data_IF_102908201463
#
_entry.id   IF_102908201463
#
_cell.length_a   1.000
_cell.length_b   1.000
_cell.length_c   1.000
_cell.angle_alpha   90.00
_cell.angle_beta   90.00
_cell.angle_gamma   90.00
#
_symmetry.space_group_name_H-M   'P 1'
#
loop_
_entity.id
_entity.type
_entity.pdbx_description
1 polymer ?
#
# COMPACT_ATOMS: atom_id res chain seq x y z
N UNK A 1 -3.20 8.47 -12.87
CA UNK A 1 -3.50 9.63 -11.99
C UNK A 1 -4.29 8.78 -10.56
N UNK A 2 -4.87 7.92 -11.23
CA UNK A 2 -6.02 7.43 -9.92
C UNK A 2 -6.00 7.19 -8.45
N UNK A 3 -4.97 6.45 -8.09
CA UNK A 3 -4.88 6.18 -6.88
C UNK A 3 -4.15 6.97 -5.92
N UNK A 4 -2.67 7.68 -6.83
CA UNK A 4 -2.14 8.88 -5.96
C UNK A 4 -3.37 10.37 -6.01
N UNK A 5 -4.19 10.00 -7.20
CA UNK A 5 -5.21 11.41 -7.11
C UNK A 5 -6.73 10.83 -6.13
N UNK A 6 -6.84 9.77 -5.67
CA UNK A 6 -7.64 9.18 -4.81
C UNK A 6 -7.15 9.37 -3.35
N UNK A 7 -6.05 9.17 -2.89
CA UNK A 7 -5.22 9.00 -1.74
C UNK A 7 -5.09 10.88 -1.69
N UNK A 8 -4.26 11.79 -2.93
CA UNK A 8 -4.06 13.11 -2.89
C UNK A 8 -5.11 13.97 -2.20
N UNK A 9 -6.80 13.11 -2.66
CA UNK A 9 -7.96 13.91 -2.33
C UNK A 9 -8.45 13.76 -0.98
N UNK A 10 -8.09 12.79 -0.70
CA UNK A 10 -8.69 12.30 0.64
C UNK A 10 -7.36 12.89 1.88
N UNK A 11 -5.88 12.77 1.49
CA UNK A 11 -4.91 12.37 2.58
C UNK A 11 -4.49 14.30 2.39
N UNK A 12 -4.89 15.02 1.94
CA UNK A 12 -4.54 16.32 2.01
C UNK A 12 -4.40 17.42 3.03
N UNK A 13 -4.45 16.61 4.36
CA UNK A 13 -4.68 16.93 5.64
C UNK A 13 -3.97 16.33 6.43
N UNK A 14 -2.76 16.62 7.44
CA UNK A 14 -2.21 16.28 8.58
C UNK A 14 -2.18 14.88 8.57
N UNK A 15 -0.89 13.91 8.15
CA UNK A 15 -0.85 12.75 8.03
C UNK A 15 0.44 12.34 8.77
N UNK A 16 0.77 11.49 9.26
CA UNK A 16 1.90 10.83 9.80
C UNK A 16 2.16 9.70 8.37
N UNK A 17 3.55 10.13 8.01
CA UNK A 17 4.34 9.31 7.45
C UNK A 17 5.09 8.68 8.24
N UNK A 18 5.17 7.29 8.20
CA UNK A 18 6.59 6.40 8.93
C UNK A 18 7.30 6.29 7.81
N UNK A 19 8.52 6.76 8.23
CA UNK A 19 9.44 6.80 7.22
C UNK A 19 9.43 7.17 5.71
N UNK A 20 9.63 9.03 5.17
CA UNK A 20 11.07 8.83 4.17
C UNK A 20 11.12 10.11 3.83
N UNK A 21 12.23 10.60 3.50
CA UNK A 21 12.81 12.13 2.97
C UNK A 21 11.68 12.47 1.56
N UNK A 22 11.06 11.58 1.49
CA UNK A 22 10.15 11.97 0.23
C UNK A 22 8.71 12.08 -0.06
N UNK A 23 8.37 11.86 1.62
CA UNK A 23 6.71 12.72 1.61
C UNK A 23 6.37 13.90 1.07
N UNK A 24 7.58 14.56 1.04
CA UNK A 24 7.16 16.25 0.81
C UNK A 24 6.75 15.82 -0.60
N UNK A 25 7.60 15.47 -1.12
CA UNK A 25 7.89 15.43 -2.60
C UNK A 25 6.99 14.19 -3.77
N UNK A 26 5.40 13.95 -2.72
CA UNK A 26 4.66 13.23 -2.96
C UNK A 26 3.24 14.42 -3.22
N UNK A 27 3.82 15.11 -2.68
CA UNK A 27 2.66 16.71 -1.89
C UNK A 27 1.79 16.34 -1.07
N UNK A 28 2.01 15.64 -0.09
CA UNK A 28 1.65 16.18 1.10
C UNK A 28 1.96 17.13 2.03
N UNK A 29 0.95 18.26 2.25
CA UNK A 29 1.06 19.56 2.89
C UNK A 29 1.64 19.68 3.99
N UNK A 30 1.68 18.66 5.25
CA UNK A 30 1.94 18.59 6.22
C UNK A 30 2.24 17.34 7.13
N UNK A 31 3.52 16.31 6.54
CA UNK A 31 3.55 15.13 6.66
C UNK A 31 4.53 15.36 8.76
N UNK A 32 4.15 14.55 9.34
CA UNK A 32 4.53 14.84 10.68
C UNK A 32 5.45 13.33 10.31
N UNK A 33 6.35 13.42 10.98
CA UNK A 33 7.45 12.42 10.89
C UNK A 33 7.48 11.22 12.22
N UNK A 34 7.65 10.22 12.46
CA UNK A 34 7.75 9.73 13.97
C UNK A 34 8.84 10.62 14.92
N UNK A 35 10.11 10.46 14.08
CA UNK A 35 11.14 11.89 14.83
C UNK A 35 10.70 12.76 15.15
N UNK A 36 9.64 13.46 14.51
CA UNK A 36 9.31 14.88 14.95
C UNK A 36 8.19 14.64 16.33
N UNK A 37 7.77 13.52 15.58
CA UNK A 37 6.78 13.09 16.99
C UNK A 37 7.29 12.93 18.09
N UNK A 38 8.08 11.83 18.56
CA UNK A 38 9.35 11.85 19.46
C UNK A 38 9.90 13.31 19.90
N UNK A 39 10.16 14.27 18.83
CA UNK A 39 10.97 15.62 19.33
C UNK A 39 10.18 16.19 20.25
N UNK A 40 9.20 16.52 19.39
CA UNK A 40 7.63 16.94 19.97
C UNK A 40 7.34 16.10 21.98
N UNK A 41 7.11 15.16 21.88
CA UNK A 41 6.68 13.88 23.11
C UNK A 41 7.42 13.40 23.08
N UNK A 42 9.08 13.23 23.77
CA UNK A 42 10.24 12.80 24.12
C UNK A 42 9.60 11.50 25.49
N UNK A 43 8.90 11.63 25.99
CA UNK A 43 8.66 10.91 26.89
C UNK A 43 7.29 10.03 26.29
N UNK A 44 7.10 9.72 25.20
CA UNK A 44 6.47 8.06 24.47
C UNK A 44 7.42 7.51 24.45
N UNK A 45 8.19 7.84 23.41
CA UNK A 45 9.64 7.12 23.67
C UNK A 45 10.62 6.69 24.55
N UNK A 46 10.02 5.95 25.55
CA UNK A 46 10.61 5.68 26.81
C UNK A 46 11.15 4.31 26.67
N UNK A 47 10.70 3.56 26.05
CA UNK A 47 11.33 2.02 25.16
C UNK A 47 12.35 2.24 24.54
N UNK A 48 12.71 3.18 24.00
CA UNK A 48 14.40 3.40 24.08
C UNK A 48 15.32 4.42 24.64
N UNK A 49 16.04 3.08 25.52
CA UNK A 49 16.63 3.50 26.55
C UNK A 49 17.31 5.11 26.44
N UNK A 50 18.31 4.70 25.40
CA UNK A 50 19.63 5.50 25.00
C UNK A 50 19.15 6.91 24.18
N UNK A 51 18.03 7.02 24.27
CA UNK A 51 17.33 8.40 23.64
C UNK A 51 16.52 8.65 24.41
N UNK A 52 16.62 8.60 25.78
CA UNK A 52 15.44 9.15 26.97
C UNK A 52 15.95 10.42 27.27
N UNK A 53 14.67 11.07 27.76
CA UNK A 53 15.05 12.77 27.77
C UNK A 53 15.68 12.61 29.17
N UNK A 54 17.03 13.41 29.58
CA UNK A 54 17.74 13.76 30.94
C UNK A 54 17.32 14.99 31.43
N UNK A 55 16.48 15.87 30.88
CA UNK A 55 15.69 17.21 31.43
C UNK A 55 13.87 17.22 30.48
N UNK A 56 13.16 17.27 31.34
CA UNK A 56 11.79 16.99 30.66
C UNK A 56 11.46 18.71 30.32
N UNK A 57 11.51 18.85 29.05
CA UNK A 57 10.70 20.21 28.66
C UNK A 57 9.11 19.95 28.86
N UNK A 58 8.12 20.79 28.84
CA UNK A 58 6.91 20.77 28.75
C UNK A 58 6.44 21.11 27.00
N UNK A 59 5.82 20.51 26.78
CA UNK A 59 5.07 20.58 25.00
C UNK A 59 5.03 22.09 25.01
N UNK A 60 6.08 22.99 23.94
CA UNK A 60 6.12 24.05 24.36
C UNK A 60 5.01 24.59 22.77
N UNK A 61 4.50 23.65 22.11
CA UNK A 61 3.89 23.87 20.98
C UNK A 61 2.42 23.10 20.72
N UNK A 62 1.69 23.33 20.25
CA UNK A 62 0.36 22.80 19.58
C UNK A 62 0.47 22.13 18.51
N UNK A 63 0.55 21.02 18.72
CA UNK A 63 0.62 19.76 18.04
C UNK A 63 -0.43 19.06 17.20
N UNK A 64 -0.17 19.24 15.81
CA UNK A 64 -1.31 19.22 14.71
C UNK A 64 -2.13 17.82 15.37
N UNK A 65 -3.32 17.91 15.07
CA UNK A 65 -4.11 15.97 14.82
C UNK A 65 -3.32 15.37 14.11
N UNK A 66 -3.21 14.59 13.99
CA UNK A 66 -2.92 13.16 12.85
C UNK A 66 -4.06 12.76 12.84
N UNK A 67 -4.35 12.45 11.56
CA UNK A 67 -5.26 12.10 10.48
C UNK A 67 -5.11 10.86 10.20
N UNK A 68 -4.14 10.17 9.83
CA UNK A 68 -4.32 9.11 9.14
C UNK A 68 -2.53 8.49 9.69
N UNK A 69 -2.04 7.39 9.21
CA UNK A 69 -1.02 6.75 9.74
C UNK A 69 -0.52 5.78 8.03
N UNK A 70 0.85 6.13 7.79
CA UNK A 70 1.38 6.00 6.16
C UNK A 70 2.21 5.14 6.91
N UNK A 71 2.12 3.56 6.12
CA UNK A 71 3.91 2.49 6.36
C UNK A 71 3.96 2.74 5.20
N UNK A 72 5.06 2.87 4.95
CA UNK A 72 5.86 2.95 3.30
C UNK A 72 6.55 1.92 3.34
N UNK A 73 7.57 1.69 4.82
CA UNK A 73 8.25 0.26 5.00
C UNK A 73 8.83 0.35 6.32
N UNK A 74 9.24 -1.46 6.24
CA UNK A 74 10.06 -1.09 7.55
C UNK A 74 10.65 -0.29 7.89
N UNK A 75 10.41 0.28 9.26
CA UNK A 75 10.98 1.51 9.78
C UNK A 75 12.21 0.50 10.87
N UNK A 76 13.44 1.40 11.10
CA UNK A 76 14.51 0.89 11.80
C UNK A 76 14.05 1.91 13.39
N UNK A 77 14.13 0.36 14.39
CA UNK A 77 13.79 0.79 15.67
C UNK A 77 11.89 0.67 15.87
N UNK A 78 11.64 -0.71 15.77
CA UNK A 78 10.79 -1.16 15.63
C UNK A 78 10.40 -0.95 16.97
N UNK A 79 10.48 -0.98 18.49
CA UNK A 79 10.27 -1.00 19.85
C UNK A 79 9.33 0.68 19.61
N UNK A 80 10.30 1.88 18.73
CA UNK A 80 9.74 3.49 19.11
C UNK A 80 8.72 3.18 18.13
N UNK A 81 8.73 2.97 17.13
CA UNK A 81 7.93 2.78 15.89
C UNK A 81 6.89 2.64 16.49
N UNK A 82 6.42 1.03 16.74
CA UNK A 82 5.45 0.30 17.42
C UNK A 82 4.73 0.77 18.60
N UNK A 83 5.55 1.81 19.52
CA UNK A 83 4.90 2.39 20.72
C UNK A 83 4.42 3.57 20.03
N UNK A 84 5.04 4.50 19.39
CA UNK A 84 4.70 5.28 18.74
C UNK A 84 3.04 5.43 17.82
N UNK A 85 3.05 4.59 17.09
CA UNK A 85 2.08 4.42 15.97
C UNK A 85 0.45 3.95 17.36
N UNK A 86 1.17 3.08 18.51
CA UNK A 86 0.29 2.81 18.84
C UNK A 86 -0.61 3.53 19.70
N UNK A 87 0.19 4.47 20.56
CA UNK A 87 -0.36 6.14 20.83
C UNK A 87 -1.10 6.94 20.11
N UNK A 88 -0.83 6.67 18.82
CA UNK A 88 -1.44 7.51 17.98
C UNK A 88 -2.48 7.04 17.46
N UNK A 89 -3.26 5.96 17.47
CA UNK A 89 -4.15 4.71 17.24
C UNK A 89 -4.92 4.97 18.15
N UNK A 90 -4.24 4.86 20.11
CA UNK A 90 -5.27 4.96 20.76
C UNK A 90 -5.81 6.58 21.08
N UNK A 91 -5.16 7.19 20.92
CA UNK A 91 -5.79 9.00 21.04
C UNK A 91 -6.58 8.96 20.07
N UNK A 92 -6.58 8.57 19.46
CA UNK A 92 -7.45 9.40 17.94
C UNK A 92 -6.27 10.48 16.94
N UNK A 93 -5.41 10.38 17.26
CA UNK A 93 -4.69 11.69 16.41
C UNK A 93 -3.83 12.25 17.39
N UNK A 94 -3.90 12.19 18.98
CA UNK A 94 -3.59 13.14 19.74
C UNK A 94 -2.84 12.71 20.70
N UNK A 95 -1.50 12.26 20.53
CA UNK A 95 -0.98 11.55 21.10
C UNK A 95 -0.18 11.92 22.66
N UNK A 96 -0.54 13.35 22.76
CA UNK A 96 -0.45 13.82 24.56
C UNK A 96 -2.01 13.44 25.19
N UNK A 97 -2.71 13.10 24.33
CA UNK A 97 -4.01 13.15 25.05
C UNK A 97 -4.20 11.45 26.12
N UNK A 98 -4.74 11.63 26.35
CA UNK A 98 -5.39 9.86 27.36
C UNK A 98 -5.57 9.36 26.08
N UNK A 99 -5.20 7.55 26.27
CA UNK A 99 -6.53 6.89 25.71
C UNK A 99 -7.61 6.69 25.48
N UNK A 100 -8.40 7.16 23.79
CA UNK A 100 -9.42 6.86 23.96
C UNK A 100 -10.08 6.05 23.55
N UNK A 101 -9.14 4.82 22.52
CA UNK A 101 -9.73 3.58 22.03
C UNK A 101 -10.78 3.50 21.22
N UNK A 102 -10.92 4.67 20.97
CA UNK A 102 -12.17 4.61 19.40
C UNK A 102 -11.70 3.82 18.27
N UNK A 103 -13.37 3.31 17.81
CA UNK A 103 -13.14 2.41 16.82
C UNK A 103 -13.73 2.54 15.58
N UNK A 104 -13.70 2.52 14.39
CA UNK A 104 -12.36 2.55 14.01
C UNK A 104 -11.22 3.27 14.43
N UNK A 105 -10.18 3.32 14.42
CA UNK A 105 -9.08 4.21 14.99
C UNK A 105 -8.94 5.18 13.66
N UNK A 106 -7.70 5.92 13.50
CA UNK A 106 -7.59 6.74 12.52
C UNK A 106 -7.43 5.65 11.50
N UNK A 107 -7.14 5.81 10.14
CA UNK A 107 -7.01 5.54 9.09
C UNK A 107 -5.70 4.96 8.62
N UNK A 108 -5.01 3.62 8.52
CA UNK A 108 -4.25 3.30 8.61
C UNK A 108 -3.53 2.96 6.94
N UNK A 109 -2.40 3.39 6.09
CA UNK A 109 -2.33 3.14 4.81
C UNK A 109 -1.06 2.03 4.88
N UNK A 110 -0.79 0.91 3.96
CA UNK A 110 0.50 0.26 4.35
C UNK A 110 0.45 0.36 2.68
N UNK A 111 2.34 -0.09 2.37
CA UNK A 111 2.67 -0.09 0.68
C UNK A 111 3.27 -1.16 0.35
N UNK A 112 3.62 -1.87 1.42
CA UNK A 112 4.38 -3.23 1.41
C UNK A 112 4.07 -4.25 2.43
N UNK A 113 3.71 -5.46 1.85
CA UNK A 113 3.02 -6.29 2.76
C UNK A 113 3.96 -7.83 2.99
N UNK A 114 4.81 -7.49 2.09
CA UNK A 114 6.25 -8.58 2.08
C UNK A 114 6.43 -9.07 3.71
N UNK A 115 6.04 -10.12 3.33
CA UNK A 115 6.61 -11.10 5.20
C UNK A 115 8.25 -10.63 5.34
N UNK A 116 8.64 -11.44 4.24
CA UNK A 116 10.16 -11.60 4.27
C UNK A 116 10.76 -11.49 2.64
N UNK A 117 12.16 -11.03 2.67
CA UNK A 117 12.41 -10.54 1.66
C UNK A 117 13.83 -11.13 1.37
N UNK A 118 14.25 -11.30 0.02
CA UNK A 118 15.78 -12.05 -0.50
C UNK A 118 17.34 -10.87 0.32
N UNK A 119 17.80 -11.24 0.75
CA UNK A 119 18.99 -10.39 1.32
C UNK A 119 20.32 -11.29 1.27
N UNK A 120 21.49 -10.91 1.15
CA UNK A 120 22.81 -11.11 0.99
C UNK A 120 23.07 -12.32 1.78
N UNK A 121 21.92 -12.50 2.78
CA UNK A 121 22.28 -13.79 4.39
C UNK A 121 21.29 -14.88 3.35
N UNK A 122 21.86 -15.99 3.54
CA UNK A 122 21.41 -17.21 3.16
C UNK A 122 19.82 -17.42 3.51
N UNK A 123 19.25 -17.00 4.78
CA UNK A 123 17.58 -16.89 4.74
C UNK A 123 17.47 -15.77 4.79
N UNK A 124 15.94 -16.03 4.30
CA UNK A 124 14.90 -14.69 4.46
C UNK A 124 15.47 -13.73 5.33
N UNK A 125 15.18 -12.25 5.14
CA UNK A 125 15.29 -11.64 6.46
C UNK A 125 13.64 -10.91 6.41
N UNK A 126 13.37 -10.48 7.50
CA UNK A 126 12.00 -9.69 7.78
C UNK A 126 11.43 -8.43 7.00
N UNK A 127 10.39 -8.72 6.25
CA UNK A 127 10.24 -7.21 5.67
C UNK A 127 9.17 -6.38 6.26
N UNK A 128 8.61 -5.74 5.85
CA UNK A 128 7.39 -4.29 6.16
C UNK A 128 6.15 -5.72 7.14
N UNK A 129 5.80 -5.96 6.32
CA UNK A 129 4.83 -7.31 6.20
C UNK A 129 5.04 -8.09 8.16
N UNK A 130 6.50 -8.40 8.43
CA UNK A 130 6.47 -8.91 9.80
C UNK A 130 6.15 -7.85 10.73
N UNK A 131 6.56 -6.52 10.62
CA UNK A 131 6.43 -5.22 10.60
C UNK A 131 4.95 -5.06 11.63
N UNK A 132 3.95 -5.03 10.50
CA UNK A 132 2.68 -5.39 10.39
C UNK A 132 2.14 -6.07 11.16
N UNK A 133 2.43 -7.48 10.97
CA UNK A 133 1.94 -8.39 11.97
C UNK A 133 2.35 -8.08 13.13
N UNK A 134 3.27 -7.66 13.67
CA UNK A 134 3.68 -6.91 15.26
C UNK A 134 3.13 -5.73 15.72
N UNK A 135 2.22 -5.19 14.64
CA UNK A 135 1.62 -3.91 15.02
C UNK A 135 0.43 -4.52 15.71
N UNK A 136 -0.37 -5.29 14.48
CA UNK A 136 -1.34 -5.48 14.41
C UNK A 136 -2.00 -6.58 15.58
N UNK A 137 -1.41 -7.65 16.10
CA UNK A 137 -0.90 -8.06 17.36
C UNK A 137 -0.69 -7.44 18.45
N UNK A 138 -0.51 -6.37 18.64
CA UNK A 138 -0.06 -5.36 19.73
C UNK A 138 -1.21 -4.83 19.94
N UNK A 139 -1.59 -4.12 18.83
CA UNK A 139 -3.18 -3.46 18.75
C UNK A 139 -4.06 -4.60 19.43
N UNK A 140 -4.12 -5.92 19.08
CA UNK A 140 -5.45 -6.56 19.17
C UNK A 140 -5.65 -7.06 20.63
N UNK A 141 -3.90 -7.19 21.10
CA UNK A 141 -3.92 -7.45 22.68
C UNK A 141 -3.83 -6.42 23.78
N UNK A 142 -4.38 -4.91 23.62
CA UNK A 142 -4.24 -3.65 24.16
C UNK A 142 -5.40 -3.35 23.80
N UNK A 143 -5.96 -3.65 22.84
CA UNK A 143 -7.46 -3.41 22.90
C UNK A 143 -8.96 -4.46 22.64
N UNK A 144 -8.11 -5.48 22.29
CA UNK A 144 -9.38 -6.69 22.11
C UNK A 144 -9.68 -6.30 20.80
N UNK A 145 -9.48 -5.83 19.73
CA UNK A 145 -10.23 -5.56 18.89
C UNK A 145 -8.98 -5.60 17.26
N UNK A 146 -9.33 -6.35 16.19
CA UNK A 146 -8.46 -6.06 15.00
C UNK A 146 -8.13 -4.47 14.52
N UNK A 147 -6.74 -4.39 14.05
CA UNK A 147 -6.63 -3.35 13.50
C UNK A 147 -7.05 -2.93 11.76
N UNK A 148 -7.87 -2.36 11.43
CA UNK A 148 -8.28 -2.20 10.04
C UNK A 148 -7.22 -1.20 8.88
N UNK A 149 -6.56 -1.94 8.16
CA UNK A 149 -6.40 -0.99 7.02
C UNK A 149 -7.46 -0.04 6.01
N UNK A 150 -7.17 0.83 5.93
CA UNK A 150 -8.42 1.66 4.65
C UNK A 150 -7.57 1.35 3.79
N UNK A 151 -6.20 1.22 3.01
CA UNK A 151 -5.81 0.61 1.95
C UNK A 151 -4.14 -0.35 2.32
N UNK A 152 -4.48 -1.13 1.28
CA UNK A 152 -3.17 -1.62 1.10
C UNK A 152 -2.87 -1.97 0.00
N UNK A 153 -1.53 -1.11 -0.45
CA UNK A 153 -0.79 -0.66 -1.62
C UNK A 153 0.19 -1.80 -1.95
N UNK A 154 0.96 -1.70 -2.98
CA UNK A 154 2.14 -2.78 -3.18
C UNK A 154 1.41 -3.97 -4.25
N UNK A 155 2.41 -5.23 -4.18
CA UNK A 155 2.06 -6.18 -4.51
C UNK A 155 1.10 -7.05 -3.20
N UNK A 156 0.10 -7.61 -3.54
CA UNK A 156 -0.45 -7.90 -4.98
C UNK A 156 -1.49 -7.71 -5.42
N UNK A 157 -1.70 -5.99 -4.95
CA UNK A 157 -2.90 -5.41 -4.95
C UNK A 157 -2.93 -4.68 -6.77
N UNK A 158 -3.88 -5.10 -7.58
CA UNK A 158 -4.39 -5.25 -8.97
C UNK A 158 -3.71 -3.93 -9.35
N UNK A 159 -4.06 -2.58 -8.87
CA UNK A 159 -3.55 -1.05 -8.22
C UNK A 159 -2.19 -0.95 -8.97
N UNK A 160 -1.31 -1.75 -8.21
CA UNK A 160 -0.04 -1.58 -8.60
C UNK A 160 0.45 -2.31 -9.96
N UNK A 161 -0.10 -3.19 -10.21
CA UNK A 161 0.53 -3.72 -11.84
C UNK A 161 -0.54 -2.89 -12.57
N UNK A 162 -1.34 -2.03 -12.57
CA UNK A 162 -1.98 -0.81 -13.49
C UNK A 162 -0.45 0.64 -13.75
N UNK A 163 -0.64 0.32 -12.22
CA UNK A 163 0.48 1.87 -12.00
C UNK A 163 1.62 1.60 -12.92
N UNK A 164 2.29 -0.15 -12.69
CA UNK A 164 3.53 -0.12 -13.34
C UNK A 164 3.40 -0.56 -14.95
N UNK A 165 2.79 -0.99 -15.66
CA UNK A 165 2.08 -0.63 -16.72
C UNK A 165 2.09 0.15 -17.56
N UNK A 166 1.64 1.49 -16.92
CA UNK A 166 1.65 3.05 -16.96
C UNK A 166 2.81 2.74 -17.16
N UNK A 167 3.61 2.90 -16.53
CA UNK A 167 5.04 3.42 -16.41
C UNK A 167 5.64 2.66 -17.30
N UNK A 168 6.01 1.47 -17.30
CA UNK A 168 6.71 0.77 -18.64
C UNK A 168 5.92 1.72 -20.14
N UNK A 169 5.07 1.59 -20.33
CA UNK A 169 4.56 2.79 -21.80
C UNK A 169 4.64 3.56 -21.75
N UNK A 170 5.00 4.66 -20.79
CA UNK A 170 5.30 5.60 -20.54
C UNK A 170 6.99 5.62 -21.00
N UNK A 171 8.00 4.68 -20.44
CA UNK A 171 9.35 4.70 -20.56
C UNK A 171 9.70 4.30 -21.79
N UNK A 172 8.68 2.96 -22.33
CA UNK A 172 8.49 3.02 -24.10
C UNK A 172 8.44 3.90 -24.95
N UNK A 173 7.34 4.74 -24.76
CA UNK A 173 7.13 5.75 -25.36
C UNK A 173 7.89 7.19 -25.72
N UNK A 174 8.74 7.33 -24.68
CA UNK A 174 10.30 7.63 -24.48
C UNK A 174 10.93 7.27 -24.73
N UNK A 175 11.23 6.59 -24.97
CA UNK A 175 12.23 5.86 -25.66
C UNK A 175 11.86 5.56 -27.27
N UNK A 176 10.99 5.95 -27.56
CA UNK A 176 10.49 6.24 -29.07
C UNK A 176 10.43 4.26 -29.59
N UNK A 177 9.83 3.84 -28.86
CA UNK A 177 9.29 2.37 -29.32
C UNK A 177 8.20 2.40 -30.34
N UNK A 178 8.29 1.64 -31.21
CA UNK A 178 7.03 1.71 -32.44
C UNK A 178 5.98 0.87 -32.40
N UNK A 179 5.92 -0.45 -31.44
CA UNK A 179 5.54 -1.24 -31.20
C UNK A 179 4.73 -0.87 -29.88
N UNK A 180 3.61 -1.17 -29.38
CA UNK A 180 2.85 -1.26 -27.84
C UNK A 180 3.34 -2.14 -27.56
N UNK A 181 3.85 -1.84 -26.01
CA UNK A 181 4.06 -3.01 -24.72
C UNK A 181 2.52 -3.82 -24.91
N UNK A 182 2.89 -5.51 -25.35
CA UNK A 182 1.63 -6.58 -25.50
C UNK A 182 1.52 -7.56 -24.15
N UNK A 183 2.99 -7.25 -23.76
CA UNK A 183 2.92 -8.83 -22.77
C UNK A 183 4.40 -7.58 -22.15
N UNK A 184 3.86 -8.06 -20.44
CA UNK A 184 4.20 -8.13 -19.48
C UNK A 184 4.91 -9.37 -18.44
N UNK A 185 6.00 -9.70 -18.15
CA UNK A 185 7.15 -10.30 -17.74
C UNK A 185 7.00 -9.71 -15.93
N UNK A 186 6.71 -10.62 -15.16
CA UNK A 186 6.65 -10.71 -13.96
C UNK A 186 7.47 -11.73 -12.87
N UNK A 187 8.82 -11.16 -12.86
CA UNK A 187 9.69 -12.07 -12.29
C UNK A 187 9.81 -11.68 -10.71
N UNK A 188 9.65 -12.93 -10.02
CA UNK A 188 9.77 -12.25 -8.17
C UNK A 188 9.56 -14.11 -7.65
N UNK A 189 10.07 -13.84 -6.64
CA UNK A 189 10.64 -15.12 -5.32
C UNK A 189 9.28 -15.42 -4.67
N UNK A 190 8.38 -14.07 -4.51
CA UNK A 190 7.02 -14.92 -3.76
C UNK A 190 5.81 -15.19 -3.99
N UNK A 191 5.11 -16.02 -3.88
CA UNK A 191 4.58 -16.65 -4.32
C UNK A 191 3.10 -15.85 -3.75
N UNK A 192 2.78 -15.19 -2.81
CA UNK A 192 1.67 -14.47 -2.54
C UNK A 192 1.39 -13.25 -3.07
N UNK A 193 2.96 -12.60 -3.54
CA UNK A 193 2.81 -11.54 -4.27
C UNK A 193 3.14 -11.10 -5.18
N UNK A 194 4.04 -11.64 -5.71
CA UNK A 194 4.52 -11.56 -7.02
C UNK A 194 3.89 -12.07 -7.74
N UNK A 195 3.98 -13.61 -7.71
CA UNK A 195 3.47 -14.43 -8.75
C UNK A 195 1.58 -14.27 -8.58
N UNK A 196 1.19 -14.18 -7.43
CA UNK A 196 -0.46 -14.08 -7.15
C UNK A 196 -0.76 -12.52 -7.78
N UNK A 197 -0.31 -11.38 -7.79
CA UNK A 197 -0.14 -10.48 -7.83
C UNK A 197 -0.33 -10.54 -9.79
N UNK A 198 0.69 -10.74 -10.20
CA UNK A 198 0.52 -10.86 -11.72
C UNK A 198 -0.24 -11.87 -12.50
N UNK A 199 -0.54 -12.93 -11.63
CA UNK A 199 -1.75 -13.75 -12.33
C UNK A 199 -2.67 -12.98 -12.13
N UNK A 200 -3.11 -12.06 -10.90
CA UNK A 200 -4.62 -11.66 -10.78
C UNK A 200 -4.69 -10.30 -11.87
N UNK A 201 -3.77 -9.68 -12.49
CA UNK A 201 -3.83 -8.88 -13.21
C UNK A 201 -4.01 -9.20 -14.46
N UNK A 202 -3.03 -10.72 -15.47
CA UNK A 202 -3.23 -11.55 -16.07
C UNK A 202 -5.02 -11.53 -16.24
N UNK A 203 -5.63 -12.21 -15.44
CA UNK A 203 -6.94 -12.10 -15.33
C UNK A 203 -7.92 -10.85 -15.69
N UNK A 204 -7.51 -9.52 -15.01
CA UNK A 204 -7.89 -8.84 -15.42
C UNK A 204 -7.75 -8.36 -16.83
N UNK A 205 -6.64 -8.51 -17.58
CA UNK A 205 -6.72 -8.50 -18.70
C UNK A 205 -7.10 -9.07 -19.97
N UNK A 206 -7.88 -10.39 -19.63
CA UNK A 206 -8.16 -11.09 -20.19
C UNK A 206 -9.49 -10.84 -20.49
N UNK A 207 -9.96 -10.67 -18.93
CA UNK A 207 -11.62 -10.00 -18.91
C UNK A 207 -12.11 -8.67 -19.54
N UNK A 208 -10.90 -7.88 -19.89
CA UNK A 208 -10.52 -6.49 -20.37
C UNK A 208 -11.07 -6.86 -21.89
N UNK A 209 -10.06 -7.59 -22.09
CA UNK A 209 -10.49 -8.17 -23.79
C UNK A 209 -11.63 -9.03 -24.52
N UNK A 210 -12.00 -9.90 -23.42
CA UNK A 210 -13.41 -10.44 -23.79
C UNK A 210 -14.29 -9.48 -23.14
N UNK A 211 -14.26 -8.15 -22.61
CA UNK A 211 -15.60 -7.13 -22.21
C UNK A 211 -15.65 -6.08 -23.86
N UNK A 212 -14.11 -5.69 -24.24
CA UNK A 212 -14.02 -5.24 -25.77
C UNK A 212 -14.78 -6.18 -27.05
N UNK A 213 -14.19 -7.40 -27.14
CA UNK A 213 -14.95 -8.11 -28.20
C UNK A 213 -16.63 -8.36 -28.15
N UNK A 214 -17.24 -8.18 -26.62
CA UNK A 214 -18.24 -8.61 -26.32
C UNK A 214 -19.03 -7.22 -26.81
N UNK A 215 -18.70 -5.90 -26.34
CA UNK A 215 -19.06 -4.55 -27.11
C UNK A 215 -19.20 -4.58 -28.16
N UNK A 216 -18.10 -4.82 -28.69
CA UNK A 216 -18.17 -5.13 -30.08
C UNK A 216 -18.82 -5.27 -30.81
N UNK A 217 -18.86 -6.82 -30.69
CA UNK A 217 -20.12 -7.72 -31.07
C UNK A 217 -21.98 -7.02 -30.71
N UNK A 218 -21.74 -6.62 -29.71
CA UNK A 218 -23.54 -5.77 -29.51
C UNK A 218 -23.23 -4.24 -30.43
N UNK A 219 -22.23 -3.77 -30.15
CA UNK A 219 -22.62 -2.36 -31.03
C UNK A 219 -22.49 -2.77 -32.70
N UNK A 220 -22.20 -3.76 -33.51
CA UNK A 220 -22.11 -4.41 -34.13
C UNK A 220 -23.66 -4.83 -34.55
N UNK A 221 -24.16 -5.74 -33.26
CA UNK A 221 -25.88 -5.98 -33.57
C UNK A 221 -27.14 -4.88 -33.06
N UNK A 222 -26.62 -3.57 -32.58
CA UNK A 222 -27.00 -2.44 -31.55
C UNK A 222 -27.46 -1.42 -33.09
N UNK A 223 -26.67 -1.16 -34.03
CA UNK A 223 -26.66 -0.80 -35.53
C UNK A 223 -28.62 -1.00 -36.03
N UNK A 224 -28.80 -2.35 -35.75
CA UNK A 224 -30.41 -2.40 -35.62
C UNK A 224 -31.15 -2.53 -34.49
N UNK A 225 -30.89 -1.90 -33.55
CA UNK A 225 -32.17 -1.93 -32.38
C UNK A 225 -31.12 -1.06 -31.34
N UNK A 226 -32.42 -0.31 -30.69
CA UNK A 226 -32.18 0.72 -29.49
C UNK A 226 -32.44 -0.23 -28.01
N UNK A 227 -31.50 -0.03 -27.45
CA UNK A 227 -31.79 -0.35 -25.76
C UNK A 227 -31.10 0.23 -25.04
N UNK A 228 -31.13 1.25 -23.92
CA UNK A 228 -30.47 1.54 -22.69
C UNK A 228 -29.27 0.50 -21.85
N UNK A 229 -28.31 0.75 -21.65
CA UNK A 229 -27.62 0.02 -20.48
C UNK A 229 -27.27 0.50 -19.00
N UNK A 230 -28.17 -0.19 -18.22
CA UNK A 230 -27.41 0.35 -16.39
C UNK A 230 -26.28 -0.19 -16.00
N UNK A 231 -25.03 0.99 -15.75
CA UNK A 231 -23.61 0.85 -15.22
C UNK A 231 -23.82 0.52 -14.23
N UNK A 232 -23.11 -0.95 -13.58
CA UNK A 232 -23.05 -1.49 -12.72
C UNK A 232 -21.69 -0.48 -11.39
N UNK A 233 -21.75 -0.73 -10.15
CA UNK A 233 -20.64 -0.07 -9.22
C UNK A 233 -19.33 -0.64 -9.80
N UNK A 234 -18.95 -1.60 -10.30
CA UNK A 234 -17.79 -2.08 -10.68
C UNK A 234 -17.16 -1.71 -12.07
N UNK A 235 -18.21 -1.25 -12.82
CA UNK A 235 -17.96 -0.50 -13.80
C UNK A 235 -17.36 1.27 -13.57
N UNK A 236 -17.98 1.87 -12.55
CA UNK A 236 -17.06 2.87 -12.32
C UNK A 236 -16.29 3.29 -11.73
N UNK A 237 -15.84 1.68 -11.04
CA UNK A 237 -14.62 2.37 -10.19
C UNK A 237 -13.79 1.54 -11.53
N UNK A 238 -13.51 0.79 -12.09
CA UNK A 238 -12.72 0.21 -13.13
C UNK A 238 -12.13 1.47 -14.31
N UNK A 239 -13.61 2.24 -14.45
CA UNK A 239 -13.75 3.34 -15.64
C UNK A 239 -12.88 4.65 -15.14
N UNK A 240 -13.23 5.11 -13.47
CA UNK A 240 -12.15 6.07 -12.72
C UNK A 240 -10.77 4.95 -13.20
N UNK A 241 -10.12 4.43 -12.78
CA UNK A 241 -8.54 3.90 -13.32
C UNK A 241 -8.54 4.25 -14.51
N UNK A 242 -8.87 3.60 -15.85
CA UNK A 242 -8.53 3.57 -16.62
C UNK A 242 -8.51 5.19 -17.45
N UNK A 243 -9.88 6.22 -16.79
CA UNK A 243 -9.83 7.30 -17.11
C UNK A 243 -8.33 8.19 -16.93
N UNK A 244 -8.03 7.69 -15.55
CA UNK A 244 -6.69 8.48 -14.78
C UNK A 244 -5.33 7.86 -15.23
N UNK A 245 -5.16 6.68 -16.23
CA UNK A 245 -3.81 6.18 -16.25
C UNK A 245 -3.76 5.90 -17.75
N UNK A 246 -4.99 6.12 -18.40
CA UNK A 246 -4.96 5.60 -19.97
C UNK A 246 -5.13 4.19 -19.74
N UNK A 247 -5.89 3.86 -20.81
CA UNK A 247 -6.56 2.34 -20.91
C UNK A 247 -5.01 1.55 -21.28
N UNK A 248 -4.69 0.53 -20.54
CA UNK A 248 -3.48 -0.49 -20.45
C UNK A 248 -3.15 -0.62 -22.28
N UNK A 249 -2.01 -1.04 -22.79
CA UNK A 249 -1.48 -1.43 -24.05
C UNK A 249 -1.61 -3.00 -23.87
N UNK A 250 -1.02 -3.25 -22.55
CA UNK A 250 -0.44 -4.89 -22.38
C UNK A 250 -1.95 -5.90 -23.08
N UNK A 251 -1.79 -6.83 -23.15
CA UNK A 251 -2.85 -7.67 -23.24
C UNK A 251 -2.18 -9.22 -22.44
N UNK A 252 -1.43 -9.54 -21.86
CA UNK A 252 -1.17 -10.66 -21.22
C UNK A 252 0.12 -10.08 -19.96
N UNK A 253 -0.04 -10.94 -19.00
CA UNK A 253 1.22 -10.40 -17.93
C UNK A 253 1.48 -11.82 -17.52
N UNK A 254 2.50 -12.46 -17.51
CA UNK A 254 3.37 -13.65 -17.35
C UNK A 254 3.98 -13.64 -16.04
N UNK A 255 3.59 -14.28 -15.17
CA UNK A 255 4.43 -14.52 -13.80
C UNK A 255 5.93 -15.72 -14.00
N UNK A 256 6.88 -15.36 -13.09
CA UNK A 256 8.05 -15.90 -13.61
C UNK A 256 8.30 -16.46 -12.23
N UNK A 257 8.61 -17.49 -11.56
CA UNK A 257 8.73 -17.84 -10.11
C UNK A 257 10.22 -18.13 -10.23
N UNK A 258 11.11 -17.45 -9.43
CA UNK A 258 12.71 -17.68 -8.94
C UNK A 258 12.69 -17.86 -7.41
N UNK A 259 13.72 -19.02 -7.60
CA UNK A 259 13.80 -19.55 -6.23
C UNK A 259 15.42 -18.77 -5.15
N UNK A 260 15.07 -17.52 -4.44
CA UNK A 260 16.06 -16.75 -4.36
C UNK A 260 16.05 -17.11 -2.46
N UNK A 261 15.43 -18.21 -2.19
CA UNK A 261 15.61 -18.26 -0.52
C UNK A 261 14.49 -18.40 0.19
N UNK A 262 13.27 -17.22 -0.51
CA UNK A 262 11.91 -16.55 -0.41
C UNK A 262 11.35 -17.74 -0.56
N UNK A 263 11.22 -18.13 -1.29
CA UNK A 263 10.11 -19.11 -2.17
C UNK A 263 11.33 -20.58 -1.72
N UNK A 264 11.41 -21.76 -1.36
CA UNK A 264 11.76 -22.94 -1.53
C UNK A 264 11.14 -24.03 -2.05
N UNK A 265 11.03 -25.01 -3.37
CA UNK A 265 9.67 -25.38 -3.24
C UNK A 265 10.31 -26.92 -2.25
N UNK A 266 11.56 -27.66 -1.94
CA UNK A 266 11.16 -27.91 -0.78
C UNK A 266 10.93 -27.98 0.15
N UNK A 267 10.18 -26.93 0.65
CA UNK A 267 9.98 -26.09 1.99
C UNK A 267 8.16 -26.85 2.38
N UNK A 268 7.76 -27.63 3.15
CA UNK A 268 6.63 -27.57 3.34
C UNK A 268 5.75 -26.12 4.02
N UNK A 269 4.35 -26.31 3.60
CA UNK A 269 3.76 -25.24 3.49
C UNK A 269 3.36 -25.33 5.20
N UNK A 270 3.37 -24.11 5.59
CA UNK A 270 2.94 -24.34 7.08
C UNK A 270 1.05 -23.77 7.07
N UNK A 271 0.75 -25.17 7.71
CA UNK A 271 -0.88 -25.15 7.87
C UNK A 271 -1.34 -23.67 8.22
N UNK A 272 -2.50 -23.18 8.24
CA UNK A 272 -2.77 -21.69 8.49
C UNK A 272 -3.76 -22.73 10.07
N UNK A 273 -2.92 -22.47 11.19
CA UNK A 273 -3.60 -22.59 12.39
C UNK A 273 -3.88 -21.47 13.43
#
# INVERSE_FOLDING_TARGET
>A
MGNAKQIRLSLKHRCIAIHNQYVISLGFCRPITIDRLRETYPLLDMVDHDRRPKVLHLPTMDFPKIEAVILFGEPVRWETNLQLIIDVLLTSGYPGNPYQRTYPHIPVLACNMDLMWAAEAQSPRFGHGTFMVCLENIYKKITGKELKYEALMGKPSEVTYHYAEYLIRTQASAKQWKSPIQTLYAIGDNLMTDIYGANLYNRYLEERISRRSSKAHVQAKALGGTRSATISQEEELENSWENELASATATKCTSVLVCTGVYNPHTEVPSDT
#
